data_IF_731568912099
#
_entry.id   IF_731568912099
#
_cell.length_a   1.000
_cell.length_b   1.000
_cell.length_c   1.000
_cell.angle_alpha   90.00
_cell.angle_beta   90.00
_cell.angle_gamma   90.00
#
_symmetry.space_group_name_H-M   'P 1'
#
loop_
_entity.id
_entity.type
_entity.pdbx_description
1 polymer ?
#
# COMPACT_ATOMS: atom_id res chain seq x y z
N UNK A 1 29.47 -3.42 -11.37
CA UNK A 1 29.06 -5.01 -10.54
C UNK A 1 28.73 -5.72 -11.81
N UNK A 2 28.66 -6.51 -12.73
CA UNK A 2 28.00 -7.60 -13.74
C UNK A 2 27.27 -8.43 -13.38
N UNK A 3 26.05 -7.48 -13.32
CA UNK A 3 25.02 -8.20 -12.57
C UNK A 3 24.64 -9.70 -13.15
N UNK A 4 24.96 -10.72 -12.23
CA UNK A 4 24.42 -11.98 -12.50
C UNK A 4 23.48 -12.24 -12.27
N UNK A 5 22.43 -12.90 -13.42
CA UNK A 5 20.70 -12.11 -13.59
C UNK A 5 21.06 -13.99 -12.52
N UNK A 6 21.18 -14.79 -12.12
CA UNK A 6 21.07 -15.58 -11.05
C UNK A 6 21.09 -14.92 -9.64
N UNK A 7 22.05 -14.04 -9.54
CA UNK A 7 21.78 -13.16 -8.20
C UNK A 7 20.60 -12.16 -8.34
N UNK A 8 19.95 -11.77 -9.41
CA UNK A 8 18.97 -10.61 -9.49
C UNK A 8 17.67 -11.67 -9.00
N UNK A 9 17.74 -13.02 -9.82
CA UNK A 9 16.35 -13.87 -9.68
C UNK A 9 16.72 -14.67 -7.94
N UNK A 10 17.32 -15.02 -7.32
CA UNK A 10 17.44 -15.10 -6.40
C UNK A 10 17.41 -13.87 -5.12
N UNK A 11 17.56 -13.03 -5.45
CA UNK A 11 16.88 -11.58 -4.83
C UNK A 11 15.67 -11.43 -4.82
N UNK A 12 14.79 -11.64 -6.27
CA UNK A 12 13.59 -11.22 -6.39
C UNK A 12 12.80 -12.55 -5.63
N UNK A 13 13.48 -14.03 -5.40
CA UNK A 13 12.69 -15.05 -5.52
C UNK A 13 12.31 -14.91 -3.65
N UNK A 14 13.36 -13.88 -2.73
CA UNK A 14 13.09 -13.86 -1.58
C UNK A 14 12.15 -12.33 -0.80
N UNK A 15 12.53 -11.14 -2.36
CA UNK A 15 11.40 -10.73 -1.50
C UNK A 15 10.07 -10.78 -2.15
N UNK A 16 10.20 -11.95 -3.25
CA UNK A 16 8.20 -12.64 -3.30
C UNK A 16 7.98 -12.83 -2.15
N UNK A 17 9.05 -13.90 -1.03
CA UNK A 17 8.41 -14.53 -0.29
C UNK A 17 8.22 -13.20 0.96
N UNK A 18 8.87 -12.79 0.96
CA UNK A 18 9.16 -10.85 2.18
C UNK A 18 7.30 -10.76 1.98
N UNK A 19 7.21 -10.49 0.69
CA UNK A 19 6.30 -9.32 0.59
C UNK A 19 4.36 -10.10 0.71
N UNK A 20 5.27 -11.68 0.27
CA UNK A 20 3.71 -12.56 0.57
C UNK A 20 3.41 -12.62 2.31
N UNK A 21 4.26 -12.85 2.76
CA UNK A 21 4.33 -12.65 4.35
C UNK A 21 3.45 -11.27 5.04
N UNK A 22 4.34 -10.39 4.25
CA UNK A 22 3.11 -8.98 4.45
C UNK A 22 1.99 -8.73 3.79
N UNK A 23 1.80 -9.17 2.35
CA UNK A 23 0.60 -9.13 1.89
C UNK A 23 -0.39 -9.63 2.98
N UNK A 24 -0.20 -11.51 3.67
CA UNK A 24 -1.20 -11.83 5.16
C UNK A 24 -0.66 -11.10 6.16
N UNK A 25 0.19 -10.46 6.68
CA UNK A 25 0.06 -9.93 7.73
C UNK A 25 -0.89 -8.22 8.12
N UNK A 26 -0.56 -7.64 6.33
CA UNK A 26 -1.66 -6.38 5.99
C UNK A 26 -3.33 -6.37 6.19
N UNK A 27 -3.17 -8.21 5.89
CA UNK A 27 -4.52 -8.92 5.47
C UNK A 27 -5.09 -8.87 7.32
N UNK A 28 -4.48 -9.48 7.72
CA UNK A 28 -4.52 -10.02 9.44
C UNK A 28 -4.48 -8.76 10.45
N UNK A 29 -3.58 -7.79 10.27
CA UNK A 29 -4.16 -6.37 10.71
C UNK A 29 -5.57 -5.67 10.43
N UNK A 30 -5.85 -5.79 9.10
CA UNK A 30 -7.01 -4.51 8.74
C UNK A 30 -8.15 -5.91 9.47
N UNK A 31 -8.33 -6.91 9.37
CA UNK A 31 -9.12 -7.91 9.94
C UNK A 31 -9.16 -7.93 11.85
N UNK A 32 -8.34 -7.52 12.43
CA UNK A 32 -7.82 -7.51 13.70
C UNK A 32 -8.46 -6.18 14.07
N UNK A 33 -8.36 -4.60 13.40
CA UNK A 33 -8.63 -3.88 13.63
C UNK A 33 -9.95 -3.14 13.34
N UNK A 34 -10.67 -4.12 12.30
CA UNK A 34 -12.47 -4.04 12.14
C UNK A 34 -12.91 -5.06 13.32
N UNK A 35 -12.20 -5.91 13.81
CA UNK A 35 -13.02 -7.00 15.23
C UNK A 35 -12.92 -6.27 16.45
N UNK A 36 -11.64 -5.59 16.17
CA UNK A 36 -11.43 -4.46 17.47
C UNK A 36 -12.49 -3.43 18.20
N UNK A 37 -12.24 -2.63 16.68
CA UNK A 37 -13.57 -1.70 16.07
C UNK A 37 -14.65 -1.60 16.46
N UNK A 38 -15.63 -2.83 16.22
CA UNK A 38 -16.68 -3.36 16.52
C UNK A 38 -16.68 -3.99 18.00
N UNK A 39 -15.79 -4.86 18.30
CA UNK A 39 -15.94 -5.23 20.06
C UNK A 39 -15.75 -3.65 20.90
N UNK A 40 -14.59 -2.68 20.90
CA UNK A 40 -15.13 -2.06 21.49
C UNK A 40 -16.57 -1.08 21.59
N UNK A 41 -17.47 -1.35 20.80
CA UNK A 41 -18.72 -0.59 21.50
C UNK A 41 -19.56 -1.83 22.32
N UNK A 42 -19.11 -2.82 22.67
CA UNK A 42 -19.39 -3.97 23.52
C UNK A 42 -19.38 -4.23 24.83
N UNK A 43 -17.43 -3.71 25.07
CA UNK A 43 -16.77 -3.71 26.21
C UNK A 43 -16.02 -2.59 26.25
N UNK A 44 -16.26 -1.77 27.31
CA UNK A 44 -15.64 -0.60 27.77
C UNK A 44 -13.96 -0.78 27.87
N UNK A 45 -13.29 -1.80 28.71
CA UNK A 45 -11.90 -2.56 29.13
C UNK A 45 -11.20 -2.33 27.81
N UNK A 46 -11.76 -3.18 26.14
CA UNK A 46 -11.54 -3.08 24.88
C UNK A 46 -11.35 -1.86 24.32
N UNK A 47 -12.65 -0.74 24.61
CA UNK A 47 -12.85 0.60 24.22
C UNK A 47 -11.62 1.29 25.08
N UNK A 48 -10.98 1.01 25.89
CA UNK A 48 -9.88 1.86 26.56
C UNK A 48 -8.63 1.40 25.59
N UNK A 49 -8.63 0.17 25.41
CA UNK A 49 -7.40 -0.29 24.93
C UNK A 49 -6.98 0.09 23.68
N UNK A 50 -8.30 -0.03 22.74
CA UNK A 50 -7.82 0.68 21.94
C UNK A 50 -8.18 1.86 21.43
N UNK A 51 -8.76 2.45 21.77
CA UNK A 51 -8.84 4.16 21.71
C UNK A 51 -6.99 4.31 22.43
N UNK A 52 -6.35 4.16 23.23
CA UNK A 52 -4.85 4.13 24.01
C UNK A 52 -4.16 3.82 22.55
N UNK A 53 -4.36 2.60 22.13
CA UNK A 53 -3.61 1.81 20.46
C UNK A 53 -3.79 3.05 19.66
N UNK A 54 -4.93 3.45 19.25
CA UNK A 54 -5.31 4.33 17.87
C UNK A 54 -5.30 5.42 18.00
N UNK A 55 -4.91 6.05 19.56
CA UNK A 55 -4.57 7.36 20.53
C UNK A 55 -5.61 7.97 19.50
N UNK A 56 -7.20 7.92 19.90
CA UNK A 56 -8.07 8.44 19.12
C UNK A 56 -8.76 9.55 20.30
N UNK A 57 -9.34 10.46 20.40
CA UNK A 57 -10.28 11.21 21.03
C UNK A 57 -11.62 9.84 21.59
N UNK A 58 -12.01 10.68 22.69
CA UNK A 58 -12.80 9.91 23.80
C UNK A 58 -14.29 9.48 22.82
N UNK A 59 -14.74 10.30 21.78
CA UNK A 59 -16.17 10.49 21.60
C UNK A 59 -16.16 9.03 20.53
N UNK A 60 -17.24 8.55 20.01
CA UNK A 60 -17.59 7.26 19.42
C UNK A 60 -17.09 7.41 17.91
N UNK A 61 -17.60 8.66 17.61
CA UNK A 61 -17.44 9.23 16.07
C UNK A 61 -15.83 9.39 16.00
N UNK A 62 -14.79 9.27 16.69
CA UNK A 62 -13.36 9.54 16.92
C UNK A 62 -12.83 8.27 16.80
N UNK A 63 -13.76 7.49 17.64
CA UNK A 63 -13.12 5.53 17.80
C UNK A 63 -13.79 5.46 16.12
N UNK A 64 -14.67 5.37 15.38
CA UNK A 64 -15.33 5.02 14.20
C UNK A 64 -13.88 5.21 13.51
N UNK A 65 -13.86 6.71 13.38
CA UNK A 65 -12.78 7.55 12.44
C UNK A 65 -11.19 6.68 12.72
N UNK A 66 -10.90 6.27 13.74
CA UNK A 66 -9.75 5.74 14.00
C UNK A 66 -9.84 4.63 13.37
N UNK A 67 -10.53 3.79 13.73
CA UNK A 67 -10.96 2.42 13.03
C UNK A 67 -11.10 2.05 11.79
N UNK A 68 -11.31 2.98 10.51
CA UNK A 68 -11.55 3.58 9.64
C UNK A 68 -10.53 3.84 8.60
N UNK A 69 -9.62 4.58 9.57
CA UNK A 69 -8.79 5.49 8.94
C UNK A 69 -7.37 4.40 9.37
N UNK A 70 -7.13 3.47 10.08
CA UNK A 70 -6.14 1.95 10.38
C UNK A 70 -6.56 1.18 9.25
N UNK A 71 -7.73 0.71 9.03
CA UNK A 71 -8.34 -0.11 8.11
C UNK A 71 -7.66 0.48 6.70
N UNK A 72 -8.42 1.47 6.43
CA UNK A 72 -7.79 2.04 4.91
C UNK A 72 -6.43 2.17 4.64
N UNK A 73 -5.42 2.36 5.60
CA UNK A 73 -4.03 2.66 5.74
C UNK A 73 -3.89 1.10 5.87
N UNK A 74 -3.96 0.26 6.42
CA UNK A 74 -3.70 -1.64 5.84
C UNK A 74 -4.21 -1.38 4.64
N UNK A 75 -5.13 -1.25 3.91
CA UNK A 75 -5.51 -1.55 2.57
C UNK A 75 -4.44 -1.35 1.82
N UNK A 76 -4.56 0.18 1.40
CA UNK A 76 -3.26 0.88 0.76
C UNK A 76 -1.99 -0.06 0.83
N UNK A 77 -1.77 -0.02 2.15
CA UNK A 77 -0.19 -0.83 2.13
C UNK A 77 -0.50 -2.47 1.42
N UNK A 78 -1.39 -3.19 1.78
CA UNK A 78 -1.95 -4.02 1.03
C UNK A 78 -1.32 -4.33 -0.10
N UNK A 79 -2.76 -3.05 -0.99
CA UNK A 79 -2.22 -3.26 -2.40
C UNK A 79 -1.10 -3.03 -2.78
N UNK A 80 -0.31 -2.15 -1.78
CA UNK A 80 1.09 -1.58 -2.57
C UNK A 80 2.30 -3.03 -2.25
N UNK A 81 2.19 -3.70 -1.46
CA UNK A 81 2.55 -5.24 -1.22
C UNK A 81 2.57 -5.79 -1.81
N UNK A 82 1.29 -6.42 -2.50
CA UNK A 82 0.46 -7.12 -3.65
C UNK A 82 1.22 -6.63 -4.83
N UNK A 83 1.27 -6.12 -5.26
CA UNK A 83 1.65 -4.94 -6.42
C UNK A 83 3.03 -5.16 -6.55
N UNK A 84 3.96 -4.91 -5.07
CA UNK A 84 5.53 -5.55 -5.40
C UNK A 84 6.16 -7.03 -5.51
N UNK A 85 4.86 -7.70 -4.63
CA UNK A 85 5.15 -9.03 -4.46
C UNK A 85 4.77 -9.80 -6.12
N UNK A 86 3.51 -9.24 -7.09
CA UNK A 86 3.42 -9.72 -8.38
C UNK A 86 4.43 -9.24 -9.26
N UNK A 87 5.10 -8.34 -9.39
CA UNK A 87 6.03 -7.68 -10.14
C UNK A 87 7.48 -8.61 -9.60
N UNK A 88 7.55 -9.56 -8.55
CA UNK A 88 9.22 -9.88 -8.06
C UNK A 88 8.64 -10.62 -8.45
N UNK A 89 7.49 -11.71 -8.28
CA UNK A 89 7.40 -13.07 -8.86
C UNK A 89 7.61 -13.51 -10.25
N UNK A 90 7.23 -12.36 -11.04
CA UNK A 90 7.13 -12.28 -12.55
C UNK A 90 8.38 -12.21 -12.83
N UNK A 91 9.27 -11.05 -12.41
CA UNK A 91 10.65 -11.00 -13.02
C UNK A 91 11.85 -12.45 -12.87
N UNK A 92 11.33 -12.99 -11.56
CA UNK A 92 11.81 -14.64 -11.35
C UNK A 92 11.34 -15.54 -12.58
N UNK A 93 10.12 -15.33 -12.85
CA UNK A 93 9.66 -16.05 -14.38
C UNK A 93 9.92 -15.94 -15.28
N UNK A 94 9.99 -14.36 -15.87
CA UNK A 94 10.20 -14.27 -17.42
C UNK A 94 11.72 -13.10 -17.76
N UNK A 95 12.38 -13.28 -17.07
CA UNK A 95 13.49 -12.81 -17.05
C UNK A 95 13.66 -10.73 -17.59
N UNK A 96 12.74 -10.47 -17.48
CA UNK A 96 12.61 -9.07 -17.80
C UNK A 96 11.45 -8.60 -16.83
N UNK A 97 11.73 -7.06 -16.34
CA UNK A 97 10.99 -6.57 -15.39
C UNK A 97 9.98 -5.34 -16.50
N UNK A 98 10.16 -5.51 -17.62
CA UNK A 98 9.63 -4.47 -18.42
C UNK A 98 8.17 -5.12 -19.32
N UNK A 99 7.35 -5.70 -18.47
CA UNK A 99 5.76 -6.56 -18.80
C UNK A 99 4.56 -5.44 -18.96
N UNK A 100 4.01 -5.69 -19.84
CA UNK A 100 2.63 -5.23 -19.66
C UNK A 100 1.80 -4.73 -18.31
N UNK A 101 2.48 -5.46 -17.46
CA UNK A 101 1.00 -5.68 -16.63
C UNK A 101 2.13 -4.82 -15.50
N UNK A 102 3.36 -4.63 -15.23
CA UNK A 102 3.60 -4.02 -14.41
C UNK A 102 3.47 -2.28 -14.61
N UNK A 103 3.94 -2.15 -15.60
CA UNK A 103 3.06 -0.51 -15.37
C UNK A 103 1.34 -0.12 -14.87
N UNK A 104 0.66 -1.52 -15.28
CA UNK A 104 -0.56 -1.55 -14.73
C UNK A 104 -0.49 -2.00 -12.96
N UNK A 105 0.59 -2.39 -12.61
CA UNK A 105 0.76 -2.69 -11.34
C UNK A 105 1.09 -1.45 -10.33
N UNK A 106 2.10 -0.48 -10.97
CA UNK A 106 2.19 0.92 -9.96
C UNK A 106 1.00 1.79 -10.58
N UNK A 107 0.68 2.11 -11.36
CA UNK A 107 -0.90 2.53 -11.66
C UNK A 107 -1.85 2.60 -10.77
N UNK A 108 -2.06 0.73 -10.08
CA UNK A 108 -3.04 0.65 -9.16
C UNK A 108 -2.64 1.58 -7.95
N UNK A 109 -1.39 1.09 -7.70
CA UNK A 109 -1.24 1.73 -6.49
C UNK A 109 -1.23 2.91 -6.37
N UNK A 110 -0.72 3.71 -7.31
CA UNK A 110 -1.16 5.63 -7.71
C UNK A 110 -2.54 6.05 -7.43
N UNK A 111 -3.08 4.94 -7.83
CA UNK A 111 -4.65 5.57 -8.07
C UNK A 111 -5.28 5.18 -6.35
N UNK A 112 -4.83 3.81 -5.76
CA UNK A 112 -5.26 3.42 -4.43
C UNK A 112 -4.61 4.42 -3.59
N UNK A 113 -3.47 5.20 -3.70
CA UNK A 113 -2.73 6.52 -2.57
C UNK A 113 -3.65 7.88 -2.82
N UNK A 114 -4.29 8.02 -4.56
CA UNK A 114 -4.71 9.34 -4.48
C UNK A 114 -6.13 9.16 -4.06
N UNK A 115 -6.78 8.16 -4.26
CA UNK A 115 -8.22 7.64 -4.21
C UNK A 115 -7.92 7.59 -2.36
N UNK A 116 -7.16 7.45 -1.50
CA UNK A 116 -7.46 7.31 -0.03
C UNK A 116 -6.52 8.39 0.73
N UNK A 117 -6.10 9.33 -0.38
CA UNK A 117 -5.66 10.75 0.35
C UNK A 117 -7.00 11.63 1.02
N UNK A 118 -7.89 11.66 0.37
CA UNK A 118 -9.12 12.13 0.61
C UNK A 118 -9.63 11.71 2.17
N UNK A 119 -10.09 10.37 2.10
CA UNK A 119 -10.79 9.50 3.35
C UNK A 119 -10.09 9.83 4.38
N UNK A 120 -8.82 9.13 4.27
CA UNK A 120 -7.18 9.27 5.14
C UNK A 120 -7.14 10.72 5.89
N UNK A 121 -6.76 11.44 4.93
CA UNK A 121 -6.84 13.16 5.95
C UNK A 121 -8.38 13.47 6.66
N UNK A 122 -9.45 13.45 6.33
CA UNK A 122 -10.68 13.84 6.67
C UNK A 122 -10.69 12.57 8.25
N UNK A 123 -10.86 11.51 7.89
CA UNK A 123 -10.72 10.69 9.12
C UNK A 123 -9.60 10.86 10.09
N UNK A 124 -8.19 11.26 9.91
CA UNK A 124 -7.50 11.53 10.85
C UNK A 124 -8.05 13.07 11.53
N UNK A 125 -8.80 13.90 10.71
CA UNK A 125 -9.52 15.26 11.22
C UNK A 125 -10.23 14.75 12.29
N UNK A 126 -10.95 13.49 12.15
CA UNK A 126 -12.31 13.55 12.96
C UNK A 126 -11.96 12.51 14.04
N UNK A 127 -10.51 12.02 13.77
CA UNK A 127 -10.47 10.36 15.13
C UNK A 127 -9.71 11.61 16.07
N UNK A 128 -8.58 12.66 15.48
CA UNK A 128 -7.35 13.35 16.61
C UNK A 128 -7.55 15.34 16.84
N UNK A 129 -8.54 15.79 15.36
CA UNK A 129 -8.76 17.28 15.48
C UNK A 129 -7.45 17.33 15.04
N UNK A 130 -6.05 16.60 14.65
CA UNK A 130 -4.80 17.45 14.21
C UNK A 130 -5.15 18.14 12.65
N UNK A 131 -5.20 19.21 12.54
CA UNK A 131 -5.13 19.77 11.27
C UNK A 131 -3.78 19.68 10.41
N UNK A 132 -2.51 19.17 11.58
CA UNK A 132 -1.49 19.08 10.54
C UNK A 132 -0.87 18.26 10.26
N UNK A 133 -1.63 17.04 10.90
CA UNK A 133 -1.61 15.67 10.80
C UNK A 133 -2.18 15.19 9.19
N UNK A 134 -3.67 15.62 9.53
CA UNK A 134 -4.09 15.30 8.53
C UNK A 134 -3.70 16.15 7.17
N UNK A 135 -3.45 17.55 6.99
CA UNK A 135 -2.72 17.60 6.06
C UNK A 135 -1.21 17.18 5.91
N UNK A 136 -0.78 16.78 6.49
CA UNK A 136 1.03 16.04 5.87
C UNK A 136 0.33 14.41 5.52
N UNK A 137 -0.54 13.92 6.17
CA UNK A 137 -1.07 12.81 5.54
C UNK A 137 -1.90 13.07 4.35
N UNK A 138 -2.58 14.07 3.77
CA UNK A 138 -3.23 14.59 2.21
C UNK A 138 -2.02 14.41 1.26
N UNK A 139 -0.52 15.19 1.66
CA UNK A 139 0.24 15.55 1.24
C UNK A 139 1.34 14.30 0.83
N UNK A 140 1.71 13.66 1.42
CA UNK A 140 2.14 12.00 1.99
C UNK A 140 1.65 11.16 0.66
N UNK A 141 0.05 11.35 0.71
CA UNK A 141 -0.33 10.04 -0.62
C UNK A 141 -0.41 11.04 -1.74
N UNK A 142 -0.53 12.37 -1.90
CA UNK A 142 -0.30 12.61 -3.29
C UNK A 142 1.02 12.73 -3.87
N UNK A 143 1.87 12.77 -3.03
CA UNK A 143 3.76 12.01 -3.35
C UNK A 143 3.83 11.17 -3.61
N UNK A 144 3.11 10.11 -2.75
CA UNK A 144 3.60 8.87 -3.31
C UNK A 144 2.41 8.30 -4.67
N UNK A 145 1.26 8.86 -4.82
CA UNK A 145 0.45 8.75 -6.02
C UNK A 145 1.57 9.30 -7.59
N UNK A 146 1.81 10.32 -7.20
CA UNK A 146 3.05 11.10 -8.17
C UNK A 146 4.37 10.03 -8.41
N UNK A 147 4.88 9.60 -7.56
CA UNK A 147 6.32 8.96 -7.81
C UNK A 147 6.08 7.76 -8.29
N UNK A 148 4.67 7.19 -8.20
CA UNK A 148 4.03 5.73 -8.76
C UNK A 148 3.89 5.85 -9.97
N UNK A 149 3.44 7.09 -10.17
CA UNK A 149 2.71 7.14 -11.61
C UNK A 149 3.91 7.62 -12.68
N UNK A 150 4.74 8.07 -12.20
CA UNK A 150 6.42 8.40 -12.43
C UNK A 150 6.84 7.14 -12.93
N UNK A 151 7.01 6.51 -11.93
CA UNK A 151 7.28 4.72 -12.40
C UNK A 151 6.17 4.16 -13.19
N UNK A 152 5.14 4.40 -13.52
CA UNK A 152 4.20 3.97 -14.15
C UNK A 152 5.06 4.29 -15.75
N UNK A 153 4.97 5.39 -15.75
CA UNK A 153 5.36 6.00 -17.24
C UNK A 153 6.90 5.39 -17.30
N UNK A 154 7.89 5.32 -16.91
CA UNK A 154 9.03 4.80 -17.09
C UNK A 154 8.94 3.38 -17.31
N UNK A 155 8.28 2.70 -16.53
CA UNK A 155 8.08 1.27 -17.17
C UNK A 155 7.25 0.63 -18.29
N UNK A 156 6.54 1.97 -19.09
CA UNK A 156 5.76 1.61 -19.71
C UNK A 156 6.30 1.89 -21.20
N UNK A 157 7.02 2.98 -21.23
CA UNK A 157 8.07 3.32 -21.90
C UNK A 157 8.85 2.29 -22.35
N UNK A 158 9.94 1.85 -21.11
CA UNK A 158 10.81 0.54 -21.41
C UNK A 158 10.04 -0.88 -21.95
N UNK A 159 8.76 -1.25 -21.38
CA UNK A 159 8.50 -2.22 -22.23
C UNK A 159 8.03 -2.02 -23.65
N UNK A 160 7.43 -0.47 -23.97
CA UNK A 160 7.18 0.04 -25.88
C UNK A 160 9.04 -0.49 -26.54
N UNK A 161 9.68 -0.13 -26.15
CA UNK A 161 11.03 0.21 -26.40
C UNK A 161 11.36 -1.05 -26.39
N UNK A 162 11.41 -2.37 -25.87
CA UNK A 162 11.71 -3.81 -25.46
C UNK A 162 10.46 -4.49 -27.19
N UNK A 163 9.73 -3.80 -27.06
CA UNK A 163 8.52 -4.45 -28.20
C UNK A 163 8.77 -3.89 -29.63
N UNK A 164 9.52 -2.68 -29.96
CA UNK A 164 10.33 -2.29 -31.13
C UNK A 164 11.57 -2.86 -31.31
N UNK A 165 11.71 -3.28 -30.25
CA UNK A 165 13.46 -3.87 -30.42
C UNK A 165 13.07 -5.25 -31.17
N UNK A 166 12.41 -6.17 -30.30
CA UNK A 166 12.47 -7.45 -30.72
C UNK A 166 11.22 -7.54 -32.11
N UNK A 167 10.53 -6.59 -32.72
CA UNK A 167 9.92 -6.52 -33.76
C UNK A 167 10.76 -6.00 -34.79
N UNK A 168 12.02 -5.68 -35.01
CA UNK A 168 12.93 -5.10 -35.56
C UNK A 168 13.86 -5.38 -36.09
N UNK A 169 14.40 -7.13 -34.91
CA UNK A 169 15.25 -8.25 -35.18
C UNK A 169 14.90 -9.21 -35.70
#
# INVERSE_FOLDING_TARGET
>A
MRGDLHTLKKVCRYASVVMLIGEITFLVLTVAVIALGALSFSSPDIRSMFSDLIKCGGSDISLISGTLEMAVAFLAMFVTVKVIHDIMASIQREHSPFMEDTPKGFKLVSLTFLISAVPLTILEYLCRGDEIIAICILLVCALISVVMYCLTIIFRYGFLLQDESDHTL
#
